data_IF_191380385461
#
_entry.id   IF_191380385461
#
_cell.length_a   1.000
_cell.length_b   1.000
_cell.length_c   1.000
_cell.angle_alpha   90.00
_cell.angle_beta   90.00
_cell.angle_gamma   90.00
#
_symmetry.space_group_name_H-M   'P 1'
#
loop_
_entity.id
_entity.type
_entity.pdbx_description
1 polymer ?
#
# COMPACT_ATOMS: atom_id res chain seq x y z
N UNK A 1 -2.42 1.42 7.80
CA UNK A 1 -2.95 0.36 8.08
C UNK A 1 -4.62 0.13 7.05
N UNK A 2 -5.55 1.33 7.68
CA UNK A 2 -6.89 0.99 6.93
C UNK A 2 -7.23 1.29 5.31
N UNK A 3 -6.08 1.62 4.42
CA UNK A 3 -6.12 1.39 2.95
C UNK A 3 -6.40 0.38 2.78
N UNK A 4 -5.18 -0.35 3.31
CA UNK A 4 -4.09 -2.05 2.94
C UNK A 4 -5.38 -2.87 2.81
N UNK A 5 -6.31 -3.14 4.49
CA UNK A 5 -7.21 -3.22 4.96
C UNK A 5 -8.92 -3.35 4.19
N UNK A 6 -8.89 -2.04 3.67
CA UNK A 6 -9.95 -1.71 2.33
C UNK A 6 -9.78 -2.64 1.37
N UNK A 7 -8.80 -2.41 0.59
CA UNK A 7 -8.01 -2.84 -0.64
C UNK A 7 -8.29 -4.63 -0.63
N UNK A 8 -7.52 -5.04 0.70
CA UNK A 8 -7.52 -6.23 0.18
C UNK A 8 -9.46 -6.91 0.75
N UNK A 9 -10.32 -6.08 1.17
CA UNK A 9 -11.41 -6.41 0.65
C UNK A 9 -12.40 -6.51 0.17
N UNK A 10 -12.02 -5.63 -0.89
CA UNK A 10 -12.83 -4.89 -1.99
C UNK A 10 -12.43 -4.77 -3.21
N UNK A 11 -11.30 -5.68 -3.33
CA UNK A 11 -10.60 -5.84 -4.54
C UNK A 11 -9.91 -7.42 -4.46
N UNK A 12 -9.87 -7.32 -6.03
CA UNK A 12 -8.76 -9.02 -6.36
C UNK A 12 -7.40 -8.54 -7.03
N UNK A 13 -6.95 -7.85 -5.59
CA UNK A 13 -5.29 -7.29 -6.39
C UNK A 13 -4.68 -8.03 -5.19
N UNK A 14 -3.56 -7.81 -6.31
CA UNK A 14 -2.58 -8.75 -5.82
C UNK A 14 -2.24 -8.38 -4.20
N UNK A 15 -1.01 -9.12 -3.61
CA UNK A 15 -0.30 -8.79 -2.31
C UNK A 15 0.43 -7.31 -2.72
N UNK A 16 1.85 -7.37 -3.83
CA UNK A 16 2.05 -6.87 -4.06
C UNK A 16 1.26 -5.32 -4.66
N UNK A 17 0.09 -5.34 -5.79
CA UNK A 17 -0.84 -4.19 -5.99
C UNK A 17 -1.33 -3.51 -4.45
N UNK A 18 -1.96 -4.01 -3.60
CA UNK A 18 -2.54 -3.58 -2.09
C UNK A 18 -1.58 -2.51 -1.58
N UNK A 19 -0.03 -3.31 -1.66
CA UNK A 19 1.33 -2.41 -0.82
C UNK A 19 1.42 -1.47 -1.39
N UNK A 20 1.34 -1.41 -2.70
CA UNK A 20 1.69 0.01 -3.44
C UNK A 20 1.01 1.05 -3.76
N UNK A 21 -0.37 0.62 -3.32
CA UNK A 21 -1.75 1.60 -3.55
C UNK A 21 -1.90 2.17 -2.21
N UNK A 22 -1.64 1.01 -0.87
CA UNK A 22 -1.45 1.89 0.10
C UNK A 22 -0.52 2.80 0.46
N UNK A 23 0.79 2.18 0.35
CA UNK A 23 1.55 3.24 0.37
C UNK A 23 1.74 4.58 0.00
N UNK A 24 1.40 4.46 -1.79
CA UNK A 24 0.63 5.91 -2.23
C UNK A 24 -0.31 6.61 -1.56
N UNK A 25 -1.20 6.11 -0.55
CA UNK A 25 -2.19 7.00 0.27
C UNK A 25 -1.22 7.25 1.34
N UNK A 26 -0.83 6.32 2.10
CA UNK A 26 0.00 6.84 3.62
C UNK A 26 1.21 8.14 3.22
N UNK A 27 1.86 8.29 1.45
CA UNK A 27 2.53 9.01 1.32
C UNK A 27 1.85 10.37 1.37
N UNK A 28 0.22 10.48 1.05
CA UNK A 28 -0.36 11.46 0.80
C UNK A 28 -0.70 12.21 2.10
N UNK A 29 -0.62 11.72 3.18
CA UNK A 29 -1.77 11.59 4.41
C UNK A 29 -0.64 11.82 5.56
N UNK A 30 0.73 11.10 5.76
CA UNK A 30 1.94 11.22 6.76
C UNK A 30 2.75 12.32 6.39
N UNK A 31 2.85 13.09 7.39
CA UNK A 31 4.46 13.62 6.61
C UNK A 31 5.61 13.19 6.88
N UNK A 32 5.62 11.76 7.61
CA UNK A 32 6.70 11.22 7.58
C UNK A 32 7.20 10.25 6.73
N UNK A 33 6.25 9.89 5.87
CA UNK A 33 5.95 8.88 4.64
C UNK A 33 6.17 9.79 3.29
N UNK A 34 6.92 9.17 2.29
CA UNK A 34 6.67 9.83 1.05
C UNK A 34 6.63 8.62 0.10
N UNK A 35 6.50 9.15 -1.29
CA UNK A 35 6.18 8.19 -2.40
C UNK A 35 7.43 7.36 -2.89
N UNK A 36 8.70 8.06 -2.37
CA UNK A 36 9.39 7.04 -2.90
C UNK A 36 10.26 5.53 -2.06
N UNK A 37 9.32 4.68 -2.16
CA UNK A 37 9.56 3.15 -1.46
C UNK A 37 9.82 1.70 -2.04
N UNK A 38 10.36 0.92 -1.71
CA UNK A 38 10.63 -0.17 -2.40
C UNK A 38 10.01 -1.28 -1.78
N UNK A 39 9.51 -2.35 -2.98
CA UNK A 39 8.44 -3.21 -2.46
C UNK A 39 9.52 -4.79 -2.49
N UNK A 40 9.79 -5.43 -1.58
CA UNK A 40 10.15 -6.69 -1.91
C UNK A 40 9.07 -7.72 -1.12
N UNK A 41 9.10 -9.25 -1.98
CA UNK A 41 8.57 -10.20 -2.02
C UNK A 41 9.34 -11.05 -1.75
N UNK A 42 8.55 -11.89 -0.98
CA UNK A 42 8.98 -14.02 -0.33
C UNK A 42 7.92 -14.54 -1.38
N UNK A 43 8.83 -15.62 -2.19
CA UNK A 43 8.78 -16.74 -2.44
C UNK A 43 7.90 -17.70 -1.96
#
# INVERSE_FOLDING_TARGET
MAAARALMRKTDLSAKEIVVEAMKIAGEICIYTNNNFIVEEVK
#
